data_IF_627497916240
#
_entry.id   IF_627497916240
#
_cell.length_a   1.000
_cell.length_b   1.000
_cell.length_c   1.000
_cell.angle_alpha   90.00
_cell.angle_beta   90.00
_cell.angle_gamma   90.00
#
_symmetry.space_group_name_H-M   'P 1'
#
loop_
_entity.id
_entity.type
_entity.pdbx_description
1 polymer ?
#
# COMPACT_ATOMS: atom_id res chain seq x y z
N UNK A 1 -1.43 -29.75 -10.61
CA UNK A 1 -0.21 -28.56 -10.66
C UNK A 1 0.51 -29.02 -9.34
N UNK A 2 1.80 -29.55 -9.82
CA UNK A 2 2.99 -29.86 -9.52
C UNK A 2 3.20 -28.98 -8.00
N UNK A 3 3.23 -29.55 -6.97
CA UNK A 3 3.84 -28.79 -5.94
C UNK A 3 4.93 -27.88 -5.70
N UNK A 4 5.76 -28.16 -6.58
CA UNK A 4 7.19 -27.54 -7.19
C UNK A 4 6.58 -25.90 -8.16
N UNK A 5 5.47 -25.72 -8.69
CA UNK A 5 5.42 -24.48 -9.40
C UNK A 5 4.67 -23.79 -8.77
N UNK A 6 3.87 -24.08 -7.40
CA UNK A 6 3.36 -23.62 -6.89
C UNK A 6 4.27 -22.89 -5.83
N UNK A 7 5.04 -23.60 -5.25
CA UNK A 7 6.35 -23.10 -4.09
C UNK A 7 7.33 -22.32 -5.26
N UNK A 8 7.79 -22.21 -6.42
CA UNK A 8 8.58 -21.23 -7.22
C UNK A 8 7.42 -19.81 -6.96
N UNK A 9 6.06 -19.61 -7.40
CA UNK A 9 5.39 -18.51 -7.57
C UNK A 9 4.79 -18.24 -6.03
N UNK A 10 5.45 -19.23 -4.76
CA UNK A 10 5.13 -18.29 -3.74
C UNK A 10 6.54 -17.79 -3.15
N UNK A 11 7.65 -18.11 -3.50
CA UNK A 11 9.36 -17.52 -3.82
C UNK A 11 9.00 -16.49 -4.24
N UNK A 12 8.69 -16.56 -5.65
CA UNK A 12 8.96 -15.28 -6.41
C UNK A 12 7.87 -14.17 -5.99
N UNK A 13 6.61 -14.29 -5.34
CA UNK A 13 5.82 -13.68 -4.74
C UNK A 13 6.77 -12.71 -3.79
N UNK A 14 7.06 -13.60 -2.48
CA UNK A 14 7.78 -13.49 -1.17
C UNK A 14 9.14 -12.16 -1.97
N UNK A 15 9.94 -12.69 -2.91
CA UNK A 15 10.92 -11.91 -3.43
C UNK A 15 10.73 -10.72 -3.74
N UNK A 16 9.84 -10.68 -4.76
CA UNK A 16 9.30 -9.53 -5.34
C UNK A 16 8.88 -7.90 -4.05
N UNK A 17 7.94 -9.04 -3.22
CA UNK A 17 7.65 -7.95 -2.30
C UNK A 17 8.63 -7.35 -1.64
N UNK A 18 9.72 -8.29 -0.62
CA UNK A 18 10.37 -8.30 -0.36
C UNK A 18 11.45 -6.79 -1.43
N UNK A 19 11.79 -6.86 -2.52
CA UNK A 19 12.47 -5.90 -3.07
C UNK A 19 11.94 -4.65 -3.30
N UNK A 20 10.48 -4.54 -3.47
CA UNK A 20 9.48 -3.89 -3.65
C UNK A 20 9.82 -2.78 -2.21
N UNK A 21 9.54 -3.64 -1.48
CA UNK A 21 9.83 -3.16 -0.47
C UNK A 21 11.21 -2.30 -0.03
N UNK A 22 12.20 -2.85 -0.10
CA UNK A 22 13.63 -2.83 0.30
C UNK A 22 14.15 -1.40 -1.02
N UNK A 23 13.78 -1.45 -2.05
CA UNK A 23 13.37 -0.38 -3.16
C UNK A 23 12.51 0.74 -2.25
N UNK A 24 11.66 0.56 -1.74
CA UNK A 24 10.90 2.01 -1.49
C UNK A 24 11.07 2.63 0.00
N UNK A 25 11.99 1.76 0.68
CA UNK A 25 12.86 1.84 1.66
C UNK A 25 13.47 2.57 1.28
N UNK A 26 14.56 2.57 0.24
CA UNK A 26 15.50 3.16 -0.29
C UNK A 26 15.52 4.46 -0.46
N UNK A 27 14.83 4.60 -1.34
CA UNK A 27 14.18 5.88 -1.93
C UNK A 27 12.98 7.09 -0.65
N UNK A 28 12.78 6.22 -0.02
CA UNK A 28 12.14 6.79 1.55
C UNK A 28 13.21 7.26 1.86
N UNK A 29 14.54 6.72 2.05
CA UNK A 29 15.76 7.18 2.68
C UNK A 29 16.40 8.01 2.41
N UNK A 30 16.56 8.15 1.09
CA UNK A 30 17.42 8.40 -0.14
C UNK A 30 16.85 10.52 0.20
N UNK A 31 17.54 11.17 -0.69
CA UNK A 31 17.45 12.48 -0.91
C UNK A 31 16.25 13.02 -1.58
N UNK A 32 15.53 11.85 -2.52
CA UNK A 32 14.32 12.26 -3.20
C UNK A 32 13.30 11.86 -2.43
N UNK A 33 13.01 11.21 -1.50
CA UNK A 33 12.04 10.83 -0.30
C UNK A 33 12.10 12.50 0.41
N UNK A 34 13.27 13.10 1.16
CA UNK A 34 13.24 14.46 1.71
C UNK A 34 13.01 15.43 0.55
N UNK A 35 12.59 15.25 -0.99
CA UNK A 35 12.38 16.24 -2.06
C UNK A 35 10.59 16.09 -1.73
N UNK A 36 10.85 14.82 -1.81
CA UNK A 36 9.03 14.66 -1.81
C UNK A 36 8.31 14.88 -0.55
N UNK A 37 8.83 14.92 0.23
CA UNK A 37 8.24 15.76 1.47
C UNK A 37 8.51 17.16 1.27
N UNK A 38 9.17 17.59 1.05
CA UNK A 38 9.12 19.17 0.60
C UNK A 38 8.36 19.67 -0.92
N UNK A 39 7.88 19.09 -1.55
CA UNK A 39 6.81 18.75 -2.59
C UNK A 39 5.58 18.94 -2.02
N UNK A 40 5.29 17.77 -0.80
CA UNK A 40 4.03 17.71 -0.18
C UNK A 40 3.43 18.94 0.62
N UNK A 41 5.00 19.56 1.48
CA UNK A 41 4.74 20.72 2.55
C UNK A 41 4.41 21.69 1.27
N UNK A 42 5.46 22.21 0.70
CA UNK A 42 5.32 23.19 0.22
C UNK A 42 5.80 22.97 -1.47
N UNK A 43 4.85 23.27 -2.51
CA UNK A 43 5.48 22.77 -3.97
C UNK A 43 5.58 24.48 -4.47
N UNK A 44 5.49 25.40 -3.96
CA UNK A 44 5.71 26.46 -4.98
C UNK A 44 7.48 26.90 -4.68
N UNK A 45 7.42 26.84 -3.09
CA UNK A 45 8.99 26.95 -2.68
C UNK A 45 9.64 26.42 -2.94
N UNK A 46 9.78 24.76 -3.51
CA UNK A 46 10.12 23.82 -4.00
C UNK A 46 10.26 24.42 -5.21
N UNK A 47 9.90 24.34 -5.78
CA UNK A 47 10.32 25.35 -7.20
C UNK A 47 11.07 25.91 -7.39
N UNK A 48 11.45 27.26 -6.11
CA UNK A 48 12.14 28.37 -6.37
C UNK A 48 13.41 27.93 -6.21
N UNK A 49 13.34 26.57 -5.56
CA UNK A 49 15.17 26.61 -4.82
C UNK A 49 15.79 25.59 -5.89
N UNK A 50 15.16 25.75 -7.43
CA UNK A 50 15.80 25.02 -8.54
C UNK A 50 14.94 23.47 -8.72
N UNK A 51 14.52 23.23 -7.98
CA UNK A 51 14.13 21.48 -8.55
C UNK A 51 12.85 22.05 -8.98
N UNK A 52 13.11 20.85 -10.09
CA UNK A 52 11.93 20.49 -11.09
C UNK A 52 10.69 19.86 -10.98
N UNK A 53 9.79 20.16 -9.73
CA UNK A 53 9.01 19.18 -9.22
C UNK A 53 7.72 17.81 -10.12
N UNK A 54 7.62 18.40 -11.56
CA UNK A 54 7.03 17.51 -12.41
C UNK A 54 7.69 16.59 -12.52
N UNK A 55 8.86 16.35 -12.79
CA UNK A 55 9.84 15.56 -12.86
C UNK A 55 10.17 13.97 -11.73
N UNK A 56 9.92 14.91 -10.73
CA UNK A 56 9.96 14.33 -9.23
C UNK A 56 8.40 13.33 -8.93
N UNK A 57 7.43 13.96 -9.45
CA UNK A 57 5.59 13.57 -9.28
C UNK A 57 6.14 12.34 -10.43
N UNK A 58 6.55 12.54 -11.88
CA UNK A 58 6.44 11.87 -12.90
C UNK A 58 7.41 10.54 -12.63
N UNK A 59 8.57 10.54 -11.96
CA UNK A 59 9.58 9.74 -11.90
C UNK A 59 8.80 8.74 -10.40
N UNK A 60 7.74 9.20 -9.38
CA UNK A 60 7.23 8.44 -8.43
C UNK A 60 6.31 7.70 -8.77
N UNK A 61 5.04 8.50 -9.23
CA UNK A 61 4.36 8.41 -10.56
C UNK A 61 4.63 6.74 -11.19
N UNK A 62 5.68 6.66 -12.01
CA UNK A 62 5.72 5.82 -12.98
C UNK A 62 6.71 4.53 -12.11
N UNK A 63 7.47 4.75 -10.96
CA UNK A 63 7.92 3.65 -9.76
C UNK A 63 6.85 3.16 -9.31
N UNK A 64 5.36 3.87 -8.45
CA UNK A 64 4.65 2.84 -7.96
C UNK A 64 3.74 1.86 -9.27
N UNK A 65 3.62 2.72 -10.62
CA UNK A 65 2.93 2.07 -11.57
C UNK A 65 3.52 0.86 -11.92
N UNK A 66 5.30 1.15 -11.90
CA UNK A 66 5.98 -0.58 -12.19
C UNK A 66 5.61 -1.55 -11.05
N UNK A 67 5.70 -0.77 -9.88
CA UNK A 67 5.58 -1.91 -8.69
C UNK A 67 4.20 -2.43 -8.77
N UNK A 68 2.78 -1.65 -9.14
CA UNK A 68 1.52 -2.41 -9.09
C UNK A 68 1.16 -3.10 -10.55
N UNK A 69 2.28 -3.09 -11.46
CA UNK A 69 2.00 -3.92 -12.54
C UNK A 69 2.60 -5.62 -12.32
N UNK A 70 3.93 -5.17 -11.68
CA UNK A 70 4.44 -6.36 -11.05
C UNK A 70 3.79 -7.36 -9.98
N UNK A 71 3.18 -6.80 -9.33
CA UNK A 71 2.18 -6.83 -8.17
C UNK A 71 0.78 -7.81 -9.00
N UNK A 72 -0.02 -6.90 -9.84
CA UNK A 72 -0.51 -8.11 -10.96
C UNK A 72 -0.04 -8.89 -11.75
N UNK A 73 0.96 -8.68 -12.23
CA UNK A 73 1.20 -10.18 -12.92
C UNK A 73 1.69 -11.40 -11.94
N UNK A 74 1.93 -11.31 -10.58
CA UNK A 74 2.22 -11.84 -9.94
C UNK A 74 1.03 -12.65 -9.17
N UNK A 75 0.13 -11.68 -9.36
CA UNK A 75 -1.44 -12.58 -9.10
C UNK A 75 -2.03 -12.85 -9.28
N UNK A 76 -2.51 -12.94 -10.99
CA UNK A 76 -2.66 -13.79 -11.98
C UNK A 76 -2.69 -14.94 -11.70
N UNK A 77 -1.03 -15.63 -12.08
CA UNK A 77 -1.03 -17.06 -12.05
C UNK A 77 -1.38 -17.83 -10.24
N UNK A 78 -1.35 -16.99 -9.03
CA UNK A 78 -1.55 -17.31 -7.99
C UNK A 78 -3.17 -17.79 -7.89
N UNK A 79 -3.95 -16.84 -8.38
CA UNK A 79 -5.62 -17.31 -8.21
C UNK A 79 -5.96 -18.15 -9.27
N UNK A 80 -4.99 -18.26 -10.34
CA UNK A 80 -5.53 -19.29 -11.24
C UNK A 80 -7.11 -19.47 -11.85
N UNK A 81 -7.72 -18.76 -11.56
CA UNK A 81 -9.19 -18.52 -12.20
C UNK A 81 -9.65 -17.10 -12.68
N UNK A 82 -9.89 -17.23 -13.73
CA UNK A 82 -10.18 -15.40 -13.92
C UNK A 82 -11.35 -15.14 -13.27
N UNK A 83 -11.96 -14.86 -12.58
CA UNK A 83 -13.35 -14.08 -12.01
C UNK A 83 -13.18 -12.64 -12.21
N UNK A 84 -14.36 -12.59 -13.26
CA UNK A 84 -15.06 -10.87 -13.81
C UNK A 84 -15.28 -10.06 -12.36
N UNK A 85 -15.94 -10.67 -11.26
CA UNK A 85 -16.00 -9.44 -10.54
C UNK A 85 -14.96 -9.18 -9.54
N UNK A 86 -13.75 -10.03 -9.96
CA UNK A 86 -12.57 -9.47 -9.36
C UNK A 86 -12.31 -7.72 -9.74
N UNK A 87 -12.18 -7.74 -10.97
CA UNK A 87 -12.32 -6.10 -11.93
C UNK A 87 -13.55 -5.08 -11.37
N UNK A 88 -14.49 -5.54 -10.00
CA UNK A 88 -14.81 -5.05 -9.81
C UNK A 88 -14.61 -3.82 -8.57
N UNK A 89 -14.97 -2.63 -8.98
CA UNK A 89 -14.74 -1.53 -7.88
C UNK A 89 -14.65 -1.80 -6.26
N UNK A 90 -15.08 -2.97 -5.84
CA UNK A 90 -15.17 -3.25 -4.57
C UNK A 90 -13.68 -3.52 -4.33
N UNK A 91 -12.83 -4.36 -5.05
CA UNK A 91 -11.64 -4.70 -4.87
C UNK A 91 -10.46 -3.54 -4.64
N UNK A 92 -10.64 -2.48 -5.78
CA UNK A 92 -9.73 -1.22 -5.33
C UNK A 92 -9.93 -0.60 -4.01
N UNK A 93 -11.36 -0.46 -4.14
CA UNK A 93 -11.99 0.12 -2.48
C UNK A 93 -10.81 -0.84 -1.20
N UNK A 94 -11.23 -1.94 -1.00
CA UNK A 94 -10.01 -2.71 -0.66
C UNK A 94 -8.88 -2.53 -0.17
N UNK A 95 -8.03 -2.19 -1.31
CA UNK A 95 -6.96 -1.93 -1.50
C UNK A 95 -6.33 -0.51 -0.52
N UNK A 96 -7.60 0.53 -0.91
CA UNK A 96 -7.48 1.87 -0.35
C UNK A 96 -7.25 2.39 1.17
N UNK A 97 -8.26 1.21 1.46
CA UNK A 97 -8.50 0.64 3.15
C UNK A 97 -7.30 0.03 3.87
N UNK A 98 -7.08 -0.98 3.45
CA UNK A 98 -5.53 -1.14 4.00
C UNK A 98 -4.65 -0.09 3.70
N UNK A 99 -4.48 0.84 3.04
CA UNK A 99 -3.55 1.84 3.23
C UNK A 99 -3.96 2.59 4.46
N UNK A 100 -5.26 3.19 4.30
CA UNK A 100 -5.98 4.18 5.31
C UNK A 100 -5.66 3.21 7.01
N UNK A 101 -6.40 2.12 7.04
CA UNK A 101 -6.01 1.79 8.58
C UNK A 101 -4.72 1.86 8.94
N UNK A 102 -3.41 1.05 7.50
CA UNK A 102 -2.07 1.56 8.24
C UNK A 102 -1.06 2.58 8.54
N UNK A 103 -2.12 3.59 7.61
CA UNK A 103 -1.23 4.87 7.63
C UNK A 103 -1.15 5.15 6.42
N UNK A 104 -1.11 6.60 5.93
CA UNK A 104 -0.46 6.76 4.72
C UNK A 104 1.22 6.91 4.58
N UNK A 105 1.81 7.56 5.68
CA UNK A 105 2.56 8.17 6.21
C UNK A 105 4.08 7.21 6.37
N UNK A 106 4.02 6.36 6.75
CA UNK A 106 4.75 4.82 6.51
C UNK A 106 4.56 3.89 6.08
N UNK A 107 5.64 3.28 5.15
CA UNK A 107 5.90 1.77 4.68
C UNK A 107 5.35 0.92 5.16
N UNK A 108 6.04 0.73 6.82
CA UNK A 108 5.61 -0.41 8.02
C UNK A 108 3.90 -0.19 8.01
N UNK A 109 3.13 0.87 7.99
CA UNK A 109 1.90 1.26 8.27
C UNK A 109 1.29 0.61 7.21
N UNK A 110 0.89 0.52 6.25
CA UNK A 110 0.42 0.10 4.73
C UNK A 110 0.61 -1.59 5.07
N UNK A 111 1.88 -2.44 5.17
CA UNK A 111 1.68 -3.78 5.71
C UNK A 111 0.97 -3.96 6.71
N UNK A 112 1.13 -3.63 8.30
CA UNK A 112 0.45 -3.61 9.27
C UNK A 112 -1.22 -3.88 8.67
N UNK A 113 -2.01 -2.94 7.72
CA UNK A 113 -2.77 -2.93 7.55
C UNK A 113 -3.28 -4.11 6.35
N UNK A 114 -2.43 -3.81 5.46
CA UNK A 114 -3.12 -5.21 5.00
C UNK A 114 -2.99 -6.39 5.46
N UNK A 115 -1.99 -6.30 6.59
CA UNK A 115 -2.61 -7.75 6.98
C UNK A 115 -3.78 -8.16 8.14
N UNK A 116 -4.21 -6.78 8.89
CA UNK A 116 -4.70 -6.47 10.18
C UNK A 116 -6.36 -6.41 8.61
N UNK A 117 -6.90 -6.16 7.57
CA UNK A 117 -7.64 -6.02 6.88
C UNK A 117 -8.05 -7.44 6.53
N UNK A 118 -6.74 -8.16 5.60
CA UNK A 118 -7.03 -9.46 5.27
C UNK A 118 -7.20 -10.60 6.05
N UNK A 119 -6.89 -10.69 7.30
CA UNK A 119 -7.43 -11.31 8.51
C UNK A 119 -8.60 -11.25 8.79
N UNK A 120 -9.02 -9.91 8.79
CA UNK A 120 -10.37 -9.93 9.23
C UNK A 120 -11.08 -9.62 8.33
N UNK A 121 -11.19 -9.92 6.90
CA UNK A 121 -11.75 -10.39 5.67
C UNK A 121 -11.51 -11.91 5.89
N UNK A 122 -10.48 -12.39 5.97
CA UNK A 122 -10.62 -14.19 5.90
C UNK A 122 -11.53 -14.93 7.16
N UNK A 123 -11.82 -13.83 8.38
CA UNK A 123 -12.97 -13.86 9.38
C UNK A 123 -14.41 -13.77 9.15
N UNK A 124 -14.44 -12.77 8.80
CA UNK A 124 -16.11 -12.39 8.98
C UNK A 124 -16.36 -12.93 7.45
N UNK A 125 -15.39 -12.86 6.57
CA UNK A 125 -16.20 -14.17 5.42
C UNK A 125 -16.48 -15.46 5.81
N UNK A 126 -15.77 -15.92 6.81
CA UNK A 126 -16.34 -17.90 7.37
C UNK A 126 -17.41 -17.48 8.15
N UNK A 127 -18.11 -16.27 8.96
CA UNK A 127 -18.84 -16.21 9.11
C UNK A 127 -19.92 -15.61 8.95
N UNK A 128 -20.44 -14.67 7.90
CA UNK A 128 -21.17 -13.73 7.54
C UNK A 128 -20.71 -13.30 6.01
N UNK A 129 -20.84 -13.52 4.94
CA UNK A 129 -20.09 -13.10 3.51
C UNK A 129 -20.89 -11.65 3.20
N UNK A 130 -22.52 -11.50 3.59
CA UNK A 130 -23.33 -10.08 2.94
C UNK A 130 -23.00 -8.94 4.20
N UNK A 131 -22.53 -9.26 5.37
CA UNK A 131 -21.93 -8.47 6.48
C UNK A 131 -20.63 -8.09 6.36
N UNK A 132 -19.50 -8.55 5.68
CA UNK A 132 -18.25 -8.08 5.02
C UNK A 132 -18.61 -6.60 4.48
N UNK A 133 -19.41 -6.42 3.50
CA UNK A 133 -19.18 -4.98 2.75
C UNK A 133 -19.66 -3.61 3.87
N UNK A 134 -20.75 -4.62 4.63
CA UNK A 134 -20.98 -3.04 5.76
C UNK A 134 -19.79 -2.82 6.62
N UNK A 135 -19.28 -4.07 7.31
CA UNK A 135 -18.09 -3.81 7.79
C UNK A 135 -17.07 -2.97 7.43
N UNK A 136 -16.72 -3.39 6.02
CA UNK A 136 -15.98 -2.94 5.28
C UNK A 136 -15.51 -1.31 5.45
N UNK A 137 -17.34 -0.69 4.89
CA UNK A 137 -17.61 0.68 4.70
C UNK A 137 -17.26 1.22 6.13
N UNK A 138 -18.25 0.65 7.26
CA UNK A 138 -17.88 0.90 8.48
C UNK A 138 -16.30 1.28 8.99
N UNK A 139 -15.98 -0.05 9.23
CA UNK A 139 -14.12 0.46 9.29
C UNK A 139 -13.79 1.57 8.74
N UNK A 140 -13.46 2.09 7.13
CA UNK A 140 -13.35 2.85 6.47
C UNK A 140 -13.56 4.12 6.93
N UNK A 141 -14.97 4.38 7.30
CA UNK A 141 -15.47 5.76 8.01
C UNK A 141 -14.70 5.81 9.58
N UNK A 142 -14.57 4.91 10.01
CA UNK A 142 -14.02 4.65 11.48
C UNK A 142 -12.91 4.78 11.69
N UNK A 143 -12.25 4.40 10.52
CA UNK A 143 -10.29 4.79 10.57
C UNK A 143 -10.65 6.13 10.18
N UNK A 144 -11.06 6.57 8.86
CA UNK A 144 -11.00 7.97 8.40
C UNK A 144 -11.33 8.94 9.56
N UNK A 145 -12.18 8.97 10.19
CA UNK A 145 -12.48 10.11 11.24
C UNK A 145 -12.04 9.83 12.43
N UNK A 146 -11.60 8.44 13.19
CA UNK A 146 -10.50 8.37 14.60
C UNK A 146 -9.34 8.33 14.15
N UNK A 147 -8.95 7.52 13.42
CA UNK A 147 -7.05 7.47 12.98
C UNK A 147 -7.02 8.25 11.38
N UNK A 148 -6.74 9.51 11.54
CA UNK A 148 -6.08 10.28 10.41
C UNK A 148 -4.71 9.88 9.84
N UNK A 149 -4.15 9.95 11.14
CA UNK A 149 -2.94 9.49 10.91
C UNK A 149 -2.84 8.03 10.63
N UNK A 150 -3.61 7.20 10.48
CA UNK A 150 -3.52 5.66 10.62
C UNK A 150 -2.88 5.18 12.10
N UNK A 151 -2.99 3.88 12.04
CA UNK A 151 -2.07 3.16 13.34
C UNK A 151 -0.82 3.47 13.54
N UNK A 152 -0.52 3.37 12.71
CA UNK A 152 0.91 4.13 12.78
C UNK A 152 0.95 5.58 13.20
N UNK A 153 0.47 6.09 13.00
CA UNK A 153 0.15 7.83 13.38
C UNK A 153 0.29 7.38 15.32
N UNK A 154 -0.34 6.59 15.95
CA UNK A 154 -0.41 6.51 17.66
C UNK A 154 1.31 5.87 17.85
N UNK A 155 2.31 4.98 16.97
CA UNK A 155 3.51 5.36 17.30
C UNK A 155 4.61 6.24 17.53
N UNK A 156 5.20 6.83 18.63
CA UNK A 156 5.53 7.79 18.80
C UNK A 156 6.80 8.68 17.76
N UNK A 157 6.78 9.24 17.14
CA UNK A 157 7.94 9.94 16.66
C UNK A 157 9.07 10.24 17.69
N UNK A 158 9.88 9.43 17.36
CA UNK A 158 11.36 9.96 17.94
C UNK A 158 11.95 10.61 16.56
N UNK A 159 11.48 12.20 17.11
CA UNK A 159 12.19 13.35 17.01
C UNK A 159 13.21 12.91 16.81
N UNK A 160 13.79 13.05 15.65
CA UNK A 160 15.64 13.23 15.24
C UNK A 160 15.54 15.35 15.98
N UNK A 161 15.84 15.33 16.87
CA UNK A 161 16.09 16.72 16.75
C UNK A 161 17.35 16.60 16.57
N UNK A 162 17.33 17.56 15.89
CA UNK A 162 18.64 18.49 15.19
C UNK A 162 20.11 17.56 15.12
#
# INVERSE_FOLDING_TARGET
QSNTTRAGLFIASGLALGLGYLSCLFITKSRLGKVCTAIRDQEDRTRFIGYRVENVKLWIFTFSAMLAGIAGALYVPQVGIINPNEFSPLGSIEIVIWVAVGGRATLYGAVAGALMVNYSKSYLTAAMPDAWLFALGALFVLVTLLLPRGVTGLLPKKEQVL
#
